data_IF_951200953524
#
_entry.id   IF_951200953524
#
_cell.length_a   1.000
_cell.length_b   1.000
_cell.length_c   1.000
_cell.angle_alpha   90.00
_cell.angle_beta   90.00
_cell.angle_gamma   90.00
#
_symmetry.space_group_name_H-M   'P 1'
#
loop_
_entity.id
_entity.type
_entity.pdbx_description
1 polymer ?
#
# COMPACT_ATOMS: atom_id res chain seq x y z
N UNK A 1 9.88 -12.75 48.54
CA UNK A 1 8.89 -12.16 48.98
C UNK A 1 8.73 -11.22 47.40
N UNK A 2 7.26 -11.57 46.51
CA UNK A 2 7.81 -11.06 44.88
C UNK A 2 6.76 -9.83 45.12
N UNK A 3 7.34 -9.08 44.48
CA UNK A 3 6.70 -7.78 44.45
C UNK A 3 6.48 -6.87 42.79
N UNK A 4 4.97 -6.12 42.62
CA UNK A 4 5.03 -5.88 41.09
C UNK A 4 6.16 -4.99 40.84
N UNK A 5 6.28 -5.22 39.81
CA UNK A 5 7.21 -4.34 38.49
C UNK A 5 6.98 -3.69 38.03
N UNK A 6 7.28 -2.77 36.87
CA UNK A 6 7.28 -2.53 35.84
C UNK A 6 8.30 -2.30 35.11
N UNK A 7 7.36 -2.79 33.29
CA UNK A 7 8.45 -3.33 32.24
C UNK A 7 7.70 -3.78 31.48
N UNK A 8 6.73 -3.12 30.92
CA UNK A 8 6.22 -3.35 30.21
C UNK A 8 6.54 -2.08 28.76
N UNK A 9 6.34 -1.08 29.35
CA UNK A 9 6.99 -0.35 28.16
C UNK A 9 8.39 -0.60 28.08
N UNK A 10 9.31 -0.76 28.52
CA UNK A 10 10.32 -0.99 27.88
C UNK A 10 10.29 -2.15 27.40
N UNK A 11 9.41 -3.21 27.25
CA UNK A 11 9.34 -4.35 26.66
C UNK A 11 8.95 -3.77 25.28
N UNK A 12 7.85 -3.28 25.16
CA UNK A 12 7.19 -2.72 24.06
C UNK A 12 8.18 -1.93 23.24
N UNK A 13 8.97 -1.17 23.78
CA UNK A 13 10.25 -0.41 22.76
C UNK A 13 11.21 -1.43 22.19
N UNK A 14 11.75 -2.65 23.08
CA UNK A 14 12.83 -3.47 22.58
C UNK A 14 11.36 -4.53 21.45
N UNK A 15 10.65 -4.85 21.82
CA UNK A 15 9.83 -5.35 20.60
C UNK A 15 10.24 -4.40 19.29
N UNK A 16 9.51 -3.47 19.60
CA UNK A 16 9.53 -2.57 17.96
C UNK A 16 11.12 -2.54 17.34
N UNK A 17 12.35 -2.32 18.27
CA UNK A 17 13.44 -2.37 18.21
C UNK A 17 13.90 -3.43 17.65
N UNK A 18 13.62 -4.56 17.71
CA UNK A 18 13.83 -5.98 16.86
C UNK A 18 13.02 -6.07 16.01
N UNK A 19 11.41 -5.72 15.98
CA UNK A 19 10.94 -5.91 14.49
C UNK A 19 11.41 -4.93 13.84
N UNK A 20 12.12 -3.47 13.63
CA UNK A 20 12.92 -2.88 13.16
C UNK A 20 14.07 -3.28 12.32
N UNK A 21 14.88 -4.16 12.96
CA UNK A 21 16.48 -4.43 12.70
C UNK A 21 15.82 -6.20 11.92
N UNK A 22 14.79 -6.82 12.11
CA UNK A 22 14.06 -7.55 11.25
C UNK A 22 13.85 -7.10 10.26
N UNK A 23 12.96 -5.89 10.08
CA UNK A 23 12.61 -5.20 8.92
C UNK A 23 13.59 -5.11 7.34
N UNK A 24 14.60 -4.38 8.57
CA UNK A 24 16.13 -4.34 7.55
C UNK A 24 17.15 -5.38 7.05
N UNK A 25 16.57 -6.63 7.72
CA UNK A 25 17.55 -7.94 7.34
C UNK A 25 18.62 -7.80 7.23
N UNK A 26 19.47 -8.71 6.44
CA UNK A 26 20.93 -8.15 6.26
C UNK A 26 21.39 -7.15 5.24
N UNK A 27 22.52 -6.48 6.07
CA UNK A 27 22.77 -5.16 6.08
C UNK A 27 23.70 -5.13 4.64
N UNK A 28 23.99 -6.41 4.03
CA UNK A 28 24.86 -6.73 2.71
C UNK A 28 24.20 -6.29 1.40
N UNK A 29 22.79 -6.73 1.73
CA UNK A 29 21.65 -6.70 0.70
C UNK A 29 21.39 -4.93 0.86
N UNK A 30 21.22 -4.59 -0.79
CA UNK A 30 20.82 -3.28 -0.66
C UNK A 30 19.19 -3.21 0.15
N UNK A 31 19.16 -1.60 0.50
CA UNK A 31 17.49 -1.60 1.03
C UNK A 31 15.91 -1.46 -0.14
N UNK A 32 15.38 -1.85 0.25
CA UNK A 32 14.36 -1.70 -0.51
C UNK A 32 14.04 -0.24 -0.97
N UNK A 33 13.84 0.02 -2.14
CA UNK A 33 13.52 1.60 -2.70
C UNK A 33 12.00 1.62 -3.25
N UNK A 34 11.21 3.01 -2.75
CA UNK A 34 9.94 2.68 -3.11
C UNK A 34 9.69 2.80 -4.45
N UNK A 35 10.19 3.48 -5.63
CA UNK A 35 10.38 3.07 -6.79
C UNK A 35 10.41 1.37 -7.12
N UNK A 36 11.13 1.45 -6.72
CA UNK A 36 11.17 -0.36 -6.86
C UNK A 36 9.73 -0.96 -6.75
N UNK A 37 9.39 -0.84 -5.82
CA UNK A 37 7.87 -1.50 -5.33
C UNK A 37 7.21 -0.72 -5.81
N UNK A 38 6.74 0.44 -6.33
CA UNK A 38 5.73 1.55 -7.46
C UNK A 38 5.76 0.88 -8.58
N UNK A 39 7.20 0.50 -9.10
CA UNK A 39 7.36 -0.13 -10.57
C UNK A 39 7.56 -1.37 -10.90
N UNK A 40 7.89 -2.30 -9.65
CA UNK A 40 7.68 -3.42 -9.83
C UNK A 40 6.86 -4.82 -9.19
N UNK A 41 6.20 -3.70 -7.71
CA UNK A 41 5.30 -4.42 -7.21
C UNK A 41 3.86 -3.85 -7.60
N UNK A 42 3.74 -3.27 -8.69
CA UNK A 42 2.68 -2.43 -8.82
C UNK A 42 0.92 -2.68 -8.13
N UNK A 43 0.88 -3.89 -8.57
CA UNK A 43 -0.46 -4.96 -8.17
C UNK A 43 -0.55 -4.99 -6.48
N UNK A 44 0.40 -5.13 -5.30
CA UNK A 44 0.46 -4.76 -4.37
C UNK A 44 -0.49 -3.53 -3.64
N UNK A 45 0.64 -2.30 -4.60
CA UNK A 45 0.63 -1.18 -4.05
C UNK A 45 -0.61 -0.58 -4.80
N UNK A 46 -1.58 -1.32 -6.03
CA UNK A 46 -2.49 -0.86 -6.14
C UNK A 46 -3.86 -1.44 -5.55
N UNK A 47 -3.42 -2.30 -4.84
CA UNK A 47 -4.34 -3.41 -3.51
C UNK A 47 -4.52 -2.10 -2.25
N UNK A 48 -3.17 -2.13 -1.76
CA UNK A 48 -2.96 -1.45 -0.82
C UNK A 48 -3.72 -0.15 -0.60
N UNK A 49 -3.26 1.18 -1.70
CA UNK A 49 -4.06 2.18 -2.53
C UNK A 49 -5.70 1.49 -1.86
N UNK A 50 -6.13 1.00 -2.70
CA UNK A 50 -7.49 0.88 -2.97
C UNK A 50 -8.59 0.93 -2.01
N UNK A 51 -7.94 -0.32 -0.80
CA UNK A 51 -8.46 -1.10 0.41
C UNK A 51 -8.08 0.38 1.35
N UNK A 52 -6.88 0.61 1.35
CA UNK A 52 -6.63 1.78 2.12
C UNK A 52 -7.45 2.90 1.96
N UNK A 53 -8.23 3.71 0.83
CA UNK A 53 -8.65 4.39 0.28
C UNK A 53 -8.32 5.96 0.05
N UNK A 54 -6.83 5.76 0.10
CA UNK A 54 -5.92 7.00 -0.45
C UNK A 54 -5.04 6.81 -1.63
N UNK A 55 -5.25 7.09 -2.74
CA UNK A 55 -4.76 6.94 -3.97
C UNK A 55 -3.17 7.89 -3.68
N UNK A 56 -2.33 7.38 -3.46
CA UNK A 56 -0.88 7.77 -3.55
C UNK A 56 -0.14 6.28 -4.22
N UNK A 57 0.79 6.61 -4.71
CA UNK A 57 1.47 4.75 -5.01
C UNK A 57 2.81 4.79 -3.60
N UNK A 58 3.33 6.04 -3.17
CA UNK A 58 4.14 5.89 -2.93
C UNK A 58 4.40 6.02 -1.33
N UNK A 59 3.23 6.79 -0.85
CA UNK A 59 2.20 6.01 0.61
C UNK A 59 2.17 4.61 0.35
N UNK A 60 1.91 4.22 -0.37
CA UNK A 60 1.57 2.82 -0.21
C UNK A 60 2.55 2.05 -0.15
N UNK A 61 3.63 2.64 -1.00
CA UNK A 61 4.82 1.75 -1.29
C UNK A 61 5.15 1.67 -0.06
N UNK A 62 5.97 2.83 1.07
CA UNK A 62 6.26 2.86 2.30
C UNK A 62 5.45 1.86 3.19
N UNK A 63 3.83 2.30 3.19
CA UNK A 63 3.33 1.52 4.62
C UNK A 63 3.76 -0.23 3.54
N UNK A 64 3.93 -0.69 2.49
CA UNK A 64 4.50 -2.34 2.28
C UNK A 64 5.98 -2.29 2.82
N UNK A 65 6.58 -1.13 3.11
CA UNK A 65 7.76 -1.57 3.30
C UNK A 65 8.11 -1.01 5.33
N UNK A 66 7.13 -0.65 5.39
CA UNK A 66 6.95 -0.33 6.90
C UNK A 66 6.39 -2.03 7.86
N UNK A 67 5.35 -2.45 6.77
CA UNK A 67 5.05 -3.81 7.42
C UNK A 67 5.74 -4.80 6.92
N UNK A 68 6.93 -4.84 6.20
CA UNK A 68 7.70 -5.95 5.70
C UNK A 68 6.47 -6.45 4.89
N UNK A 69 5.87 -5.75 3.91
CA UNK A 69 5.42 -6.44 2.76
C UNK A 69 4.00 -7.34 3.28
N UNK A 70 3.59 -7.49 5.00
CA UNK A 70 2.17 -7.10 4.88
C UNK A 70 1.06 -6.45 4.27
N UNK A 71 0.14 -6.80 3.84
CA UNK A 71 -0.25 -5.88 2.92
C UNK A 71 -1.48 -5.99 3.86
N UNK A 72 -2.33 -6.50 4.98
CA UNK A 72 -2.86 -6.27 5.19
C UNK A 72 -2.75 -5.23 6.22
N UNK A 73 -1.80 -4.83 7.28
CA UNK A 73 -0.75 -4.27 7.76
C UNK A 73 -0.54 -2.69 7.40
N UNK A 74 0.00 -2.63 6.16
CA UNK A 74 0.23 -1.53 4.84
C UNK A 74 -1.10 -1.01 4.63
N UNK A 75 -2.02 -1.45 4.41
CA UNK A 75 -3.65 -0.94 4.36
C UNK A 75 -4.11 -0.53 5.62
N UNK A 76 -3.94 -0.92 6.58
CA UNK A 76 -4.40 -0.56 7.67
C UNK A 76 -3.43 0.96 8.07
N UNK A 77 -2.03 0.88 7.89
CA UNK A 77 -1.31 1.79 7.83
C UNK A 77 -1.91 3.31 7.14
N UNK A 78 -2.12 2.98 5.73
CA UNK A 78 -2.48 4.17 5.01
C UNK A 78 -4.02 4.48 5.89
N UNK A 79 -5.04 3.33 5.96
CA UNK A 79 -6.38 3.93 6.29
C UNK A 79 -5.88 5.04 7.63
N UNK A 80 -4.91 4.16 8.59
CA UNK A 80 -5.05 4.93 9.61
C UNK A 80 -4.38 6.38 9.37
N UNK A 81 -3.28 6.47 8.15
CA UNK A 81 -2.41 8.08 8.21
C UNK A 81 -4.01 8.77 7.51
N UNK A 82 -4.72 8.18 6.54
CA UNK A 82 -5.92 9.01 5.53
C UNK A 82 -6.93 9.91 7.24
N UNK A 83 -6.64 8.97 8.06
CA UNK A 83 -7.70 9.78 9.09
C UNK A 83 -7.04 11.33 9.94
N UNK A 84 -5.77 11.38 9.87
CA UNK A 84 -5.03 12.48 10.16
C UNK A 84 -4.72 13.81 8.93
N UNK A 85 -5.20 13.16 7.56
CA UNK A 85 -5.26 14.59 6.74
C UNK A 85 -6.28 15.70 7.03
N UNK A 86 -6.10 16.44 6.47
CA UNK A 86 -7.13 17.47 6.25
C UNK A 86 -8.21 17.32 4.80
N UNK A 87 -9.62 17.84 5.14
CA UNK A 87 -10.16 16.94 3.37
C UNK A 87 -10.03 18.60 3.10
N UNK A 88 -9.41 19.42 2.08
CA UNK A 88 -9.23 20.42 1.24
C UNK A 88 -10.50 20.46 0.35
N UNK A 89 -10.71 19.29 -0.21
CA UNK A 89 -12.27 19.58 -1.37
C UNK A 89 -12.71 18.13 -1.51
N UNK A 90 -13.90 18.49 -2.78
CA UNK A 90 -13.91 17.04 -3.58
C UNK A 90 -13.88 17.15 -5.16
N UNK A 91 -13.67 16.46 -5.15
CA UNK A 91 -13.68 16.26 -6.95
C UNK A 91 -14.84 16.49 -7.85
N UNK A 92 -14.69 16.54 -9.38
CA UNK A 92 -15.60 16.58 -9.55
C UNK A 92 -16.15 15.13 -10.31
N UNK A 93 -17.44 14.85 -10.64
CA UNK A 93 -17.60 13.01 -10.90
C UNK A 93 -16.18 12.30 -11.99
N UNK A 94 -15.44 11.55 -12.30
CA UNK A 94 -15.20 11.03 -13.25
C UNK A 94 -15.83 10.64 -14.46
N UNK A 95 -15.72 11.07 -15.36
CA UNK A 95 -16.36 10.69 -16.94
C UNK A 95 -15.25 9.49 -17.49
N UNK A 96 -15.24 8.46 -17.22
CA UNK A 96 -14.66 7.13 -17.70
C UNK A 96 -15.21 6.71 -19.37
N UNK A 97 -16.05 7.60 -19.79
CA UNK A 97 -16.04 7.45 -21.52
C UNK A 97 -15.16 8.19 -21.84
N UNK A 98 -13.98 9.14 -21.31
CA UNK A 98 -13.06 9.81 -21.94
C UNK A 98 -11.64 9.26 -21.64
N UNK A 99 -11.94 7.89 -20.57
CA UNK A 99 -10.71 7.26 -20.30
C UNK A 99 -9.85 6.85 -21.27
N UNK A 100 -8.23 7.20 -21.28
CA UNK A 100 -7.15 6.95 -22.08
C UNK A 100 -7.15 5.10 -21.64
N UNK A 101 -7.71 4.30 -22.45
CA UNK A 101 -8.06 2.84 -22.35
C UNK A 101 -6.47 1.95 -22.31
N UNK A 102 -6.53 1.46 -21.38
CA UNK A 102 -5.07 0.05 -21.28
C UNK A 102 -5.55 -1.23 -21.59
N UNK A 103 -6.56 -1.60 -20.95
CA UNK A 103 -7.38 -2.59 -21.48
C UNK A 103 -8.69 -2.58 -21.43
N UNK A 104 -9.64 -3.19 -22.22
CA UNK A 104 -11.33 -3.62 -22.77
C UNK A 104 -11.70 -4.11 -23.03
N UNK A 105 -12.44 -5.20 -22.14
CA UNK A 105 -12.79 -6.37 -22.38
C UNK A 105 -14.62 -6.88 -21.90
N UNK A 106 -15.37 -6.85 -22.67
CA UNK A 106 -16.26 -7.58 -23.28
C UNK A 106 -17.00 -9.33 -22.95
N UNK A 107 -17.66 -9.66 -22.28
CA UNK A 107 -17.94 -10.93 -21.87
C UNK A 107 -19.51 -11.44 -22.61
N UNK A 108 -20.48 -9.84 -23.04
CA UNK A 108 -21.45 -10.15 -23.48
C UNK A 108 -21.40 -10.76 -25.01
N UNK A 109 -20.58 -9.91 -25.79
CA UNK A 109 -20.31 -9.80 -27.06
C UNK A 109 -18.74 -11.02 -27.79
N UNK A 110 -19.10 -11.15 -28.80
CA UNK A 110 -17.71 -11.91 -28.96
C UNK A 110 -16.46 -10.54 -29.76
N UNK A 111 -17.13 -9.33 -29.83
CA UNK A 111 -17.00 -8.06 -30.59
C UNK A 111 -17.63 -7.22 -30.31
N UNK A 112 -16.71 -6.13 -30.66
CA UNK A 112 -17.65 -4.50 -30.30
C UNK A 112 -17.06 -2.93 -31.02
N UNK A 113 -17.71 -2.11 -31.29
CA UNK A 113 -16.48 -1.04 -31.65
C UNK A 113 -15.75 -0.85 -31.05
N UNK A 114 -14.54 -0.67 -31.11
CA UNK A 114 -13.55 -0.56 -30.94
C UNK A 114 -12.79 -1.73 -30.85
N UNK A 115 -12.67 -2.86 -30.49
CA UNK A 115 -12.92 -4.25 -30.40
C UNK A 115 -12.41 -4.59 -29.26
N UNK A 116 -12.26 -5.80 -28.82
CA UNK A 116 -11.23 -6.86 -27.16
C UNK A 116 -10.19 -6.12 -27.51
N UNK A 117 -9.67 -5.42 -26.33
CA UNK A 117 -8.10 -4.78 -26.14
C UNK A 117 -8.19 -5.45 -24.75
N UNK A 118 -7.26 -6.52 -24.49
CA UNK A 118 -6.49 -7.33 -23.53
C UNK A 118 -5.74 -6.40 -22.69
N UNK A 119 -4.72 -5.51 -23.36
CA UNK A 119 -3.69 -4.81 -22.59
C UNK A 119 -3.00 -5.66 -21.87
N UNK A 120 -1.57 -4.84 -21.31
CA UNK A 120 -0.20 -5.76 -20.29
C UNK A 120 -1.61 -6.72 -19.19
#
# INVERSE_FOLDING_TARGET
MYVAVKGGEAAIANAHSLLADRRRGDRSVPALRLDQIVEQLALGVDRVMSEGSLYDRELAALAIVQSRGDLIEAIFLVRAYRTTLPRFGYSKPIDTGTMLVERRVSATYKDLPGGQLLGP
#
